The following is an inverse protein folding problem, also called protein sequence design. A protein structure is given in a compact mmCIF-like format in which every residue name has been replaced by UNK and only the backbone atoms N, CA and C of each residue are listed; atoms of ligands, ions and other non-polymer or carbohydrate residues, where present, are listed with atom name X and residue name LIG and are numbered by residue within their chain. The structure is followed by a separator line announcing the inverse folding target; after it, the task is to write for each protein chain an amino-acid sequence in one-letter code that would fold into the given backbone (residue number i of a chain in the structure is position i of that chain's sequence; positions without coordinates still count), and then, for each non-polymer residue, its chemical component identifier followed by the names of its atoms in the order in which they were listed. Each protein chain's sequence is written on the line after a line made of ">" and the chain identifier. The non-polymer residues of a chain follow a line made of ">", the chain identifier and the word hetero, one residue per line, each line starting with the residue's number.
data_IF_534179800192
#
_entry.id   IF_534179800192
#
_cell.length_a   1.000
_cell.length_b   1.000
_cell.length_c   1.000
_cell.angle_alpha   90.00
_cell.angle_beta   90.00
_cell.angle_gamma   90.00
#
_symmetry.space_group_name_H-M   'P 1'
#
loop_
_entity.id
_entity.type
_entity.pdbx_description
1 polymer ?
#
# COMPACT_ATOMS: atom_id res chain seq x y z
N UNK A 1 4.49 -3.83 13.50
CA UNK A 1 5.68 -4.33 13.06
C UNK A 1 7.09 -4.07 12.75
N UNK A 2 8.06 -4.40 13.16
CA UNK A 2 9.54 -4.63 12.36
C UNK A 2 9.58 -5.10 11.27
N UNK A 3 9.87 -4.66 9.79
CA UNK A 3 10.27 -4.89 8.80
C UNK A 3 11.64 -4.60 8.25
N UNK A 4 12.73 -5.36 7.73
CA UNK A 4 14.11 -4.88 7.41
C UNK A 4 13.78 -4.34 6.21
N UNK A 5 14.73 -3.40 5.92
CA UNK A 5 15.20 -2.87 4.81
C UNK A 5 15.24 -3.99 2.97
N UNK A 6 15.97 -4.91 3.70
CA UNK A 6 15.77 -5.82 2.10
C UNK A 6 14.82 -6.81 1.95
N UNK A 7 13.83 -7.15 3.27
CA UNK A 7 12.43 -7.39 2.97
C UNK A 7 11.82 -6.72 2.07
N UNK A 8 11.64 -5.34 2.57
CA UNK A 8 10.87 -4.55 1.50
C UNK A 8 11.09 -4.28 0.48
N UNK A 9 12.23 -4.33 0.20
CA UNK A 9 13.25 -4.11 -1.58
C UNK A 9 12.26 -5.78 -2.12
N UNK A 10 12.56 -6.51 -1.06
CA UNK A 10 12.51 -7.71 -2.20
C UNK A 10 10.96 -8.14 -2.10
N UNK A 11 9.97 -7.67 -1.25
CA UNK A 11 8.01 -7.70 -1.33
C UNK A 11 7.52 -6.54 -2.27
N UNK A 12 8.62 -5.42 -2.98
CA UNK A 12 8.33 -4.64 -4.09
C UNK A 12 8.71 -5.15 -4.99
N UNK A 13 9.67 -5.50 -5.43
CA UNK A 13 10.34 -6.42 -6.11
C UNK A 13 9.41 -8.08 -6.51
N UNK A 14 8.93 -8.47 -5.78
CA UNK A 14 7.95 -9.22 -6.28
C UNK A 14 6.79 -9.21 -5.98
N UNK A 15 5.98 -7.77 -6.25
CA UNK A 15 5.03 -7.27 -6.39
C UNK A 15 3.86 -7.95 -5.13
N UNK A 16 4.37 -7.67 -3.90
CA UNK A 16 3.70 -8.17 -3.11
C UNK A 16 2.76 -7.02 -2.39
N UNK A 17 2.90 -5.56 -3.00
CA UNK A 17 1.87 -4.10 -3.00
C UNK A 17 1.20 -4.02 -4.16
N UNK A 18 0.18 -3.78 -3.60
CA UNK A 18 -1.29 -4.08 -4.27
C UNK A 18 -1.91 -2.70 -4.55
N UNK A 19 -2.63 -1.85 -4.97
CA UNK A 19 -3.28 -0.90 -4.84
C UNK A 19 -4.67 -1.36 -4.54
N UNK A 20 -5.66 -0.94 -3.49
CA UNK A 20 -6.41 -1.15 -3.13
C UNK A 20 -7.56 0.27 -3.73
N UNK A 21 -8.88 0.14 -3.89
CA UNK A 21 -9.25 1.79 -4.05
C UNK A 21 -10.80 1.97 -3.40
N UNK A 22 -11.00 2.80 -2.39
CA UNK A 22 -11.91 3.27 -1.99
C UNK A 22 -12.85 4.02 -2.69
N UNK A 23 -13.79 4.16 -2.74
CA UNK A 23 -14.91 4.93 -3.45
C UNK A 23 -15.08 6.29 -2.97
N UNK A 24 -14.96 7.62 -3.46
CA UNK A 24 -15.32 8.79 -2.77
C UNK A 24 -17.13 8.73 -3.36
N UNK A 25 -17.91 8.66 -2.47
CA UNK A 25 -19.40 9.16 -2.76
C UNK A 25 -20.00 10.74 -2.70
N UNK A 26 -20.34 10.96 -3.61
CA UNK A 26 -21.03 12.69 -3.58
C UNK A 26 -22.50 12.59 -2.20
N UNK A 27 -22.07 13.20 -0.86
CA UNK A 27 -23.08 13.43 -0.08
C UNK A 27 -24.47 13.45 -0.62
N UNK A 28 -24.88 14.14 -1.20
CA UNK A 28 -25.98 14.43 -1.85
C UNK A 28 -27.09 13.68 -2.47
N UNK A 29 -26.55 13.15 -3.20
CA UNK A 29 -26.72 12.24 -4.52
C UNK A 29 -26.12 10.80 -4.56
N UNK A 30 -25.44 10.20 -3.49
CA UNK A 30 -24.55 8.93 -3.59
C UNK A 30 -23.79 8.48 -4.41
N UNK A 31 -23.96 9.05 -5.63
CA UNK A 31 -23.24 8.45 -6.73
C UNK A 31 -20.93 8.47 -5.79
N UNK A 32 -21.02 7.48 -7.12
CA UNK A 32 -19.46 7.64 -7.21
C UNK A 32 -18.87 8.70 -8.22
N UNK A 33 -18.03 9.71 -7.16
CA UNK A 33 -16.98 11.04 -7.21
C UNK A 33 -15.68 10.82 -7.86
N UNK A 34 -15.27 9.81 -7.46
CA UNK A 34 -13.65 9.68 -7.66
C UNK A 34 -13.38 8.14 -6.59
N UNK A 35 -12.02 8.02 -6.68
CA UNK A 35 -11.54 7.20 -5.63
C UNK A 35 -10.17 7.52 -4.71
N UNK A 36 -9.95 7.02 -3.94
CA UNK A 36 -8.86 7.20 -3.03
C UNK A 36 -8.12 5.83 -3.26
N UNK A 37 -6.60 5.73 -3.62
CA UNK A 37 -6.24 5.03 -3.65
C UNK A 37 -5.31 4.14 -2.73
N UNK A 38 -5.13 3.23 -1.73
CA UNK A 38 -4.81 2.40 -0.71
C UNK A 38 -3.54 1.47 -1.03
N UNK A 39 -2.74 1.58 -0.55
CA UNK A 39 -1.47 0.70 -0.53
C UNK A 39 -2.08 -0.68 0.35
N UNK A 40 -1.69 -1.46 -0.16
CA UNK A 40 -2.07 -2.64 0.60
C UNK A 40 -0.88 -3.67 0.32
N UNK A 41 -0.08 -4.69 1.30
CA UNK A 41 0.63 -5.35 1.31
C UNK A 41 0.25 -6.66 1.49
N UNK A 42 -0.16 -7.78 0.37
CA UNK A 42 -0.76 -9.35 -0.15
C UNK A 42 0.86 -10.41 1.28
N UNK A 43 1.24 -9.90 1.89
CA UNK A 43 2.28 -10.39 3.16
C UNK A 43 1.87 -12.08 2.52
N UNK A 44 3.01 -12.78 2.26
CA UNK A 44 2.59 -14.10 1.89
C UNK A 44 2.14 -15.31 3.36
N UNK A 45 2.97 -14.84 4.50
CA UNK A 45 2.71 -14.87 6.01
C UNK A 45 1.60 -14.52 6.45
N UNK A 46 1.63 -13.33 6.58
CA UNK A 46 0.52 -12.62 7.16
C UNK A 46 -0.84 -12.10 6.95
N UNK A 47 -1.13 -12.71 5.56
CA UNK A 47 -2.65 -12.09 4.50
C UNK A 47 -2.19 -10.58 4.30
N UNK A 48 -3.37 -9.70 4.19
CA UNK A 48 -3.49 -8.57 3.61
C UNK A 48 -3.17 -7.79 4.80
N UNK A 49 -1.89 -6.76 4.76
CA UNK A 49 -1.93 -5.66 5.49
C UNK A 49 -1.98 -4.15 4.93
N UNK A 50 -2.42 -3.12 5.93
CA UNK A 50 -3.06 -2.15 5.56
C UNK A 50 -1.73 -1.21 5.67
N UNK A 51 -1.20 -0.18 5.03
CA UNK A 51 -0.71 1.24 4.87
C UNK A 51 -0.24 1.30 6.27
N UNK A 52 -0.82 1.51 7.34
CA UNK A 52 -0.41 1.89 8.49
C UNK A 52 0.28 0.16 9.14
N UNK A 53 0.66 -0.83 8.83
CA UNK A 53 1.66 -2.05 8.90
C UNK A 53 2.99 -1.51 8.64
N UNK A 54 2.98 -0.74 7.65
CA UNK A 54 4.27 -1.14 7.17
C UNK A 54 4.61 0.33 6.46
N UNK A 55 3.88 1.15 6.38
CA UNK A 55 4.47 2.56 5.88
C UNK A 55 5.84 2.99 6.87
N UNK A 56 5.63 3.32 8.60
CA UNK A 56 6.81 3.56 9.15
C UNK A 56 7.90 3.17 8.71
N UNK A 57 7.91 1.61 8.14
CA UNK A 57 9.46 1.37 7.83
C UNK A 57 9.57 0.99 6.73
N UNK A 58 8.67 1.43 5.83
CA UNK A 58 9.40 2.03 4.17
C UNK A 58 9.75 3.47 4.81
N UNK A 59 9.20 4.53 5.21
CA UNK A 59 9.89 5.86 5.70
C UNK A 59 11.00 5.89 6.19
N UNK A 60 11.01 5.08 7.09
CA UNK A 60 12.26 4.72 8.11
C UNK A 60 13.73 4.20 6.93
N UNK A 61 13.29 3.38 5.44
CA UNK A 61 14.19 3.09 4.63
C UNK A 61 14.24 3.74 3.40
N UNK A 62 13.31 4.56 3.14
CA UNK A 62 14.18 5.82 2.33
C UNK A 62 13.00 5.22 1.12
N UNK A 63 12.34 4.09 1.31
CA UNK A 63 11.65 3.11 0.02
C UNK A 63 10.64 3.90 -0.91
N UNK A 64 9.74 4.71 0.25
CA UNK A 64 8.10 5.38 -0.34
C UNK A 64 8.29 5.48 -1.91
N UNK A 65 9.14 6.29 -2.30
CA UNK A 65 9.16 6.61 -4.38
C UNK A 65 9.33 4.71 -4.81
N UNK A 66 9.79 3.90 -4.09
CA UNK A 66 10.26 2.24 -5.04
C UNK A 66 8.82 1.81 -4.96
N UNK A 67 8.08 1.98 -3.59
CA UNK A 67 6.73 1.41 -3.36
C UNK A 67 5.62 2.35 -4.33
N UNK A 68 5.78 3.50 -4.72
CA UNK A 68 4.89 3.97 -5.51
C UNK A 68 4.76 3.74 -6.86
N UNK A 69 6.40 3.62 -7.60
CA UNK A 69 6.16 3.36 -8.67
C UNK A 69 6.12 2.09 -9.07
N UNK A 70 5.25 0.85 -7.94
CA UNK A 70 5.61 -0.54 -7.83
C UNK A 70 4.10 -0.70 -8.31
N UNK A 71 3.67 0.20 -7.38
CA UNK A 71 2.03 0.61 -7.69
C UNK A 71 1.11 1.40 -8.75
N UNK A 72 1.65 1.35 -9.82
CA UNK A 72 1.64 2.04 -10.96
C UNK A 72 1.40 1.07 -12.38
#
# INVERSE_FOLDING_TARGET
>A
MHFSAFRLQQAIRNREFTPFYQPIVCATGGEVVGCEMLARWLHPQKGLLSAGNFIPAIEATGLGGALLRGLA
#
